data_IF_822012888059
#
_entry.id   IF_822012888059
#
_cell.length_a   1.000
_cell.length_b   1.000
_cell.length_c   1.000
_cell.angle_alpha   90.00
_cell.angle_beta   90.00
_cell.angle_gamma   90.00
#
_symmetry.space_group_name_H-M   'P 1'
#
loop_
_entity.id
_entity.type
_entity.pdbx_description
1 polymer ?
#
# COMPACT_ATOMS: atom_id res chain seq x y z
N UNK A 1 -2.25 3.66 -16.74
CA UNK A 1 -1.19 3.15 -16.08
C UNK A 1 -0.50 3.75 -14.27
N UNK A 2 -0.84 2.79 -13.42
CA UNK A 2 -0.62 3.34 -12.18
C UNK A 2 1.77 3.34 -11.97
N UNK A 3 1.53 4.89 -12.28
CA UNK A 3 3.01 5.11 -11.98
C UNK A 3 3.75 4.75 -10.37
N UNK A 4 2.72 4.60 -9.35
CA UNK A 4 3.10 4.49 -8.16
C UNK A 4 3.20 2.77 -7.44
N UNK A 5 2.47 1.98 -8.16
CA UNK A 5 2.41 0.30 -8.41
C UNK A 5 4.11 0.15 -8.68
N UNK A 6 4.35 0.75 -9.85
CA UNK A 6 6.10 0.35 -10.44
C UNK A 6 6.95 0.65 -9.32
N UNK A 7 6.54 2.09 -8.94
CA UNK A 7 7.51 2.69 -7.82
C UNK A 7 7.94 1.48 -6.58
N UNK A 8 6.75 0.81 -6.04
CA UNK A 8 6.54 0.26 -4.85
C UNK A 8 7.16 -1.62 -4.79
N UNK A 9 7.07 -1.70 -6.07
CA UNK A 9 7.30 -3.14 -6.30
C UNK A 9 8.95 -2.84 -6.77
N UNK A 10 9.42 -1.93 -6.74
CA UNK A 10 11.24 -2.23 -7.84
C UNK A 10 11.75 -1.22 -6.65
N UNK A 11 10.72 -0.36 -5.41
CA UNK A 11 11.84 -0.21 -4.12
C UNK A 11 12.69 -1.09 -3.65
N UNK A 12 13.88 -0.49 -3.44
CA UNK A 12 15.13 -1.06 -2.87
C UNK A 12 15.10 -1.20 -1.25
N UNK A 13 14.20 -1.63 -0.87
CA UNK A 13 14.39 -1.31 0.66
C UNK A 13 15.26 -2.65 1.82
N UNK A 14 15.70 -4.06 0.80
CA UNK A 14 15.86 -5.12 1.67
C UNK A 14 17.33 -5.23 1.70
N UNK A 15 18.09 -6.05 2.41
CA UNK A 15 20.05 -6.66 1.84
C UNK A 15 19.45 -7.37 1.04
N UNK A 16 21.13 -7.38 0.08
CA UNK A 16 21.52 -8.80 -0.73
C UNK A 16 21.65 -9.88 0.49
N UNK A 17 22.27 -10.81 -0.49
CA UNK A 17 22.92 -12.05 -0.27
C UNK A 17 23.93 -11.42 1.37
N UNK A 18 24.87 -10.45 0.97
CA UNK A 18 26.26 -9.49 1.71
C UNK A 18 25.64 -9.01 2.70
N UNK A 19 23.99 -9.07 3.15
CA UNK A 19 23.58 -8.22 4.18
C UNK A 19 23.68 -6.40 4.14
N UNK A 20 23.82 -5.78 2.54
CA UNK A 20 23.95 -4.89 2.09
C UNK A 20 22.70 -4.05 2.23
N UNK A 21 22.39 -3.74 3.13
CA UNK A 21 20.67 -2.68 3.05
C UNK A 21 20.43 -1.66 1.78
N UNK A 22 19.16 -1.44 1.00
CA UNK A 22 18.76 -0.82 -0.06
C UNK A 22 19.02 -1.32 -1.52
N UNK A 23 19.63 -2.66 -1.28
CA UNK A 23 19.83 -3.19 -2.61
C UNK A 23 18.80 -4.21 -3.51
N UNK A 24 18.01 -4.99 -2.39
CA UNK A 24 16.87 -6.42 -3.20
C UNK A 24 15.31 -5.21 -2.64
N UNK A 25 14.08 -5.16 -4.18
CA UNK A 25 13.33 -5.23 -3.88
C UNK A 25 12.03 -6.46 -3.78
N UNK A 26 11.22 -6.24 -3.43
CA UNK A 26 9.99 -7.30 -2.75
C UNK A 26 10.19 -8.19 -3.85
N UNK A 27 10.64 -7.70 -5.13
CA UNK A 27 10.21 -9.04 -6.22
C UNK A 27 10.92 -9.82 -6.14
N UNK A 28 12.84 -9.36 -5.85
CA UNK A 28 14.03 -10.00 -5.91
C UNK A 28 13.60 -11.20 -4.62
N UNK A 29 12.97 -10.78 -3.69
CA UNK A 29 12.59 -11.14 -2.49
C UNK A 29 11.63 -12.29 -2.17
N UNK A 30 11.54 -12.16 -3.56
CA UNK A 30 9.53 -12.96 -3.53
C UNK A 30 8.81 -12.77 -1.88
N UNK A 31 9.15 -11.50 -1.47
CA UNK A 31 8.11 -11.34 -0.25
C UNK A 31 7.09 -10.69 -0.67
N UNK A 32 5.87 -11.05 0.25
CA UNK A 32 4.64 -10.67 0.23
C UNK A 32 4.27 -9.06 0.51
N UNK A 33 3.68 -8.40 -0.05
CA UNK A 33 2.99 -7.25 0.01
C UNK A 33 1.44 -7.24 0.38
N UNK A 34 1.16 -6.65 1.99
CA UNK A 34 -0.19 -6.28 2.35
C UNK A 34 -0.31 -4.96 2.61
N UNK A 35 -1.09 -4.23 1.16
CA UNK A 35 -1.96 -3.12 1.12
C UNK A 35 -2.77 -2.31 2.12
N UNK A 36 -2.61 -1.67 2.87
CA UNK A 36 -3.35 -1.14 3.71
C UNK A 36 -3.77 0.43 3.22
N UNK A 37 -5.19 0.43 3.39
CA UNK A 37 -6.01 1.92 2.69
C UNK A 37 -6.15 3.05 3.59
N UNK A 38 -4.77 3.64 3.75
CA UNK A 38 -4.86 4.52 4.73
C UNK A 38 -4.95 5.85 4.49
N UNK A 39 -6.39 6.47 4.39
CA UNK A 39 -6.44 7.93 4.38
C UNK A 39 -5.63 9.31 5.55
N UNK A 40 -5.43 8.81 6.65
CA UNK A 40 -4.80 9.83 7.78
C UNK A 40 -3.90 10.13 7.08
N UNK A 41 -2.76 9.50 6.29
CA UNK A 41 -1.50 10.12 5.90
C UNK A 41 -1.92 11.54 4.80
N UNK A 42 -3.13 11.57 4.62
CA UNK A 42 -3.43 12.91 4.02
C UNK A 42 -4.12 13.59 4.81
N UNK A 43 -3.59 14.01 6.32
CA UNK A 43 -4.07 15.67 6.51
C UNK A 43 -3.52 16.42 6.38
N UNK A 44 -4.28 17.25 7.20
CA UNK A 44 -3.75 18.77 7.28
C UNK A 44 -4.32 18.94 8.64
N UNK A 45 -3.27 20.05 9.42
CA UNK A 45 -3.28 20.43 10.79
C UNK A 45 -4.28 21.57 10.92
N UNK A 46 -5.29 21.73 11.27
CA UNK A 46 -6.59 22.82 11.39
C UNK A 46 -5.84 23.01 13.23
N UNK A 47 -4.77 23.69 13.82
CA UNK A 47 -3.85 23.62 15.24
C UNK A 47 -3.41 22.14 15.36
N UNK A 48 -4.04 21.78 16.17
CA UNK A 48 -4.10 20.60 16.75
C UNK A 48 -4.89 19.31 16.42
N UNK A 49 -5.82 19.76 15.67
CA UNK A 49 -6.61 18.55 15.07
C UNK A 49 -6.46 18.73 13.45
N UNK A 50 -6.36 17.04 13.39
CA UNK A 50 -6.30 16.68 12.09
C UNK A 50 -7.26 17.10 10.67
N UNK A 51 -7.73 17.16 9.84
CA UNK A 51 -8.28 17.76 9.00
C UNK A 51 -8.19 16.77 8.08
N UNK A 52 -9.12 16.18 6.76
CA UNK A 52 -9.47 15.22 6.13
C UNK A 52 -9.90 16.20 4.85
N UNK A 53 -10.59 17.03 5.24
CA UNK A 53 -11.28 17.81 3.89
C UNK A 53 -10.59 17.83 2.54
N UNK A 54 -9.38 17.40 2.24
CA UNK A 54 -8.90 17.21 0.75
C UNK A 54 -8.73 15.61 0.72
N UNK A 55 -9.19 14.98 1.16
CA UNK A 55 -8.53 12.93 0.94
C UNK A 55 -9.88 13.00 0.36
N UNK A 56 -9.81 12.00 -0.57
CA UNK A 56 -11.22 11.44 -1.47
C UNK A 56 -12.04 11.04 -0.67
N UNK A 57 -13.23 11.20 -1.12
CA UNK A 57 -14.45 10.83 -0.91
C UNK A 57 -14.40 9.56 -0.98
N UNK A 58 -15.09 8.63 -0.07
CA UNK A 58 -15.26 7.36 0.57
C UNK A 58 -15.37 6.41 -0.64
N UNK A 59 -16.31 6.41 -1.55
CA UNK A 59 -17.07 6.06 -2.71
C UNK A 59 -15.75 5.64 -3.69
N UNK A 60 -15.37 7.05 -4.25
CA UNK A 60 -13.66 7.32 -4.99
C UNK A 60 -13.10 6.08 -4.48
N UNK A 61 -12.35 6.73 -3.41
CA UNK A 61 -11.55 6.16 -2.50
C UNK A 61 -11.68 4.26 -2.77
N UNK A 62 -12.65 3.91 -2.64
CA UNK A 62 -13.12 2.17 -2.88
C UNK A 62 -12.79 1.83 -3.58
N UNK A 63 -13.27 2.45 -5.08
CA UNK A 63 -12.97 2.44 -6.27
C UNK A 63 -11.81 2.39 -6.62
N UNK A 64 -10.89 3.58 -6.76
CA UNK A 64 -9.79 4.20 -6.95
C UNK A 64 -8.68 2.67 -5.94
N UNK A 65 -8.65 2.52 -4.35
CA UNK A 65 -8.30 1.52 -3.78
C UNK A 65 -8.06 -0.04 -4.98
N UNK A 66 -9.18 -0.27 -4.79
CA UNK A 66 -9.78 -1.83 -6.14
C UNK A 66 -9.19 -1.72 -7.13
N UNK A 67 -9.49 -0.35 -7.49
CA UNK A 67 -8.13 -0.59 -9.14
C UNK A 67 -6.77 -0.61 -8.84
N UNK A 68 -6.13 0.29 -7.52
CA UNK A 68 -4.72 0.27 -7.33
C UNK A 68 -4.58 -1.58 -6.78
N UNK A 69 -4.91 -2.24 -6.30
CA UNK A 69 -4.70 -3.76 -5.64
C UNK A 69 -4.73 -4.12 -7.18
N UNK A 70 -6.05 -4.63 -8.01
CA UNK A 70 -6.00 -5.08 -9.39
C UNK A 70 -4.84 -4.62 -10.68
N UNK A 71 -3.78 -3.89 -10.02
CA UNK A 71 -2.50 -3.09 -10.87
C UNK A 71 -1.03 -4.10 -10.04
N UNK A 72 -1.38 -3.50 -9.01
CA UNK A 72 -0.21 -4.36 -8.00
C UNK A 72 -0.20 -6.33 -8.46
N UNK A 73 -1.51 -6.75 -8.13
CA UNK A 73 -1.36 -8.29 -8.67
C UNK A 73 -0.89 -8.50 -10.16
N UNK A 74 -1.19 -7.36 -11.21
CA UNK A 74 -1.06 -7.89 -12.31
C UNK A 74 0.23 -7.35 -12.53
N UNK A 75 0.78 -6.67 -12.05
CA UNK A 75 2.51 -6.16 -12.13
C UNK A 75 3.67 -7.06 -10.90
N UNK A 76 3.52 -8.16 -10.10
CA UNK A 76 4.10 -8.62 -9.43
C UNK A 76 3.43 -10.63 -9.39
N UNK A 77 2.76 -10.79 -8.65
CA UNK A 77 1.83 -12.64 -8.33
C UNK A 77 0.54 -11.67 -7.33
N UNK A 78 -0.55 -12.50 -7.67
CA UNK A 78 -1.55 -12.09 -7.22
C UNK A 78 -1.74 -13.26 -5.66
N UNK A 79 -1.36 -14.05 -5.59
CA UNK A 79 -1.16 -14.94 -4.54
C UNK A 79 -0.48 -13.93 -3.46
N UNK A 80 0.75 -13.10 -3.65
CA UNK A 80 2.05 -11.76 -2.78
C UNK A 80 1.52 -10.65 -2.18
N UNK A 81 -0.08 -10.42 -3.35
CA UNK A 81 -0.64 -9.34 -2.70
C UNK A 81 -1.89 -9.33 -2.28
N UNK A 82 -1.51 -8.98 -0.47
CA UNK A 82 -2.63 -9.27 0.51
C UNK A 82 -3.38 -7.92 0.58
N UNK A 83 -4.66 -7.17 1.17
CA UNK A 83 -5.11 -6.50 0.70
C UNK A 83 -6.30 -6.82 2.60
N UNK A 84 -6.31 -5.30 2.91
CA UNK A 84 -8.13 -5.43 4.26
C UNK A 84 -8.82 -5.01 3.73
N UNK A 85 -9.77 -5.33 4.24
CA UNK A 85 -11.08 -5.16 4.00
C UNK A 85 -11.25 -4.33 4.29
N UNK A 86 -12.07 -3.17 3.34
CA UNK A 86 -12.37 -1.99 3.83
C UNK A 86 -13.89 -2.22 4.16
N UNK A 87 -14.18 -2.27 5.52
CA UNK A 87 -15.75 -2.60 5.86
C UNK A 87 -15.87 -1.48 7.32
N UNK A 88 -15.19 0.08 7.22
CA UNK A 88 -16.35 0.76 7.95
C UNK A 88 -16.03 0.95 8.89
N UNK A 89 -15.21 -0.21 9.75
CA UNK A 89 -14.81 -0.27 11.00
C UNK A 89 -13.19 -0.53 11.51
N UNK A 90 -13.00 -0.29 12.45
CA UNK A 90 -11.40 -0.43 12.90
C UNK A 90 -10.86 -1.71 12.02
N UNK A 91 -9.70 -1.10 11.16
CA UNK A 91 -8.63 -2.13 10.37
C UNK A 91 -7.89 -3.31 11.32
N UNK A 92 -8.98 -4.48 11.06
CA UNK A 92 -8.58 -5.59 11.82
C UNK A 92 -7.18 -6.40 11.37
N UNK A 93 -5.72 -5.74 11.27
CA UNK A 93 -4.69 -6.34 10.58
C UNK A 93 -4.40 -7.54 11.48
N UNK A 94 -5.19 -8.66 10.98
CA UNK A 94 -5.21 -10.58 11.19
C UNK A 94 -3.41 -10.63 10.71
N UNK A 95 -2.30 -10.29 11.27
CA UNK A 95 -1.23 -11.64 11.62
C UNK A 95 -1.21 -12.65 12.08
N UNK A 96 -1.53 -13.51 10.96
CA UNK A 96 -1.11 -14.71 11.75
C UNK A 96 0.69 -15.21 12.46
#
# INVERSE_FOLDING_TARGET
>A
MFRGVRKILNMRLFEDEAGKMWKCSVKEKDYEVLCLSQITLYHRLKGNKPDFHLAMAPELSKSFYGKFLEEMRNNYCEERIKATVIDGNYRTIFTY
#
